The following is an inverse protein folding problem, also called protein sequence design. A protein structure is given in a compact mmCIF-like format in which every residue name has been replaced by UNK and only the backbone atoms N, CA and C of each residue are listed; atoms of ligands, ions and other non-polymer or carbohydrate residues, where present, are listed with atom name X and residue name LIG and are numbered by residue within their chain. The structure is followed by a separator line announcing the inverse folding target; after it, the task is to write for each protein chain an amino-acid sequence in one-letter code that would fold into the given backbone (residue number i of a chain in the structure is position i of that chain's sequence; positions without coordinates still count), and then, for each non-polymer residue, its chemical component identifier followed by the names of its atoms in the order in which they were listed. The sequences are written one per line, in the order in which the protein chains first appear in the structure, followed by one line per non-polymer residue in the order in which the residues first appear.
data_IF_886782503413
#
_entry.id   IF_886782503413
#
_cell.length_a   1.000
_cell.length_b   1.000
_cell.length_c   1.000
_cell.angle_alpha   90.00
_cell.angle_beta   90.00
_cell.angle_gamma   90.00
#
_symmetry.space_group_name_H-M   'P 1'
#
loop_
_entity.id
_entity.type
_entity.pdbx_description
1 polymer ?
#
# COMPACT_ATOMS: atom_id res chain seq x y z
N UNK A 1 -4.21 -4.55 -15.54
CA UNK A 1 -4.81 -4.07 -16.85
C UNK A 1 -4.52 -2.28 -16.46
N UNK A 2 -4.01 -1.61 -17.30
CA UNK A 2 -3.87 -0.20 -17.01
C UNK A 2 -4.84 0.63 -17.72
N UNK A 3 -4.96 1.77 -16.62
CA UNK A 3 -5.91 2.63 -17.05
C UNK A 3 -6.93 2.96 -18.75
N UNK A 4 -5.25 2.65 -19.56
CA UNK A 4 -5.29 3.28 -20.96
C UNK A 4 -6.07 2.30 -21.46
N UNK A 5 -5.82 1.13 -21.15
CA UNK A 5 -6.12 -0.26 -21.94
C UNK A 5 -7.99 -0.43 -22.08
N UNK A 6 -8.33 -0.07 -20.32
CA UNK A 6 -9.79 0.14 -20.77
C UNK A 6 -10.04 1.25 -21.61
N UNK A 7 -9.52 2.50 -21.71
CA UNK A 7 -10.23 3.33 -22.83
C UNK A 7 -10.02 3.09 -24.14
N UNK A 8 -9.29 2.11 -24.19
CA UNK A 8 -9.06 1.84 -25.76
C UNK A 8 -9.80 0.42 -26.38
N UNK A 9 -10.63 -0.05 -25.23
CA UNK A 9 -11.37 -0.97 -25.40
C UNK A 9 -12.70 -0.48 -25.07
N UNK A 10 -12.76 0.57 -24.31
CA UNK A 10 -14.15 1.48 -24.23
C UNK A 10 -14.56 1.74 -25.68
N UNK A 11 -13.67 2.76 -26.26
CA UNK A 11 -13.76 3.57 -27.45
C UNK A 11 -13.41 2.57 -28.82
N UNK A 12 -13.15 1.25 -28.52
CA UNK A 12 -13.67 0.57 -29.59
C UNK A 12 -14.63 0.32 -29.89
N UNK A 13 -15.49 -0.32 -29.00
CA UNK A 13 -17.01 -0.95 -28.69
C UNK A 13 -17.81 0.48 -28.71
N UNK A 14 -17.50 1.55 -28.46
CA UNK A 14 -18.15 2.46 -28.73
C UNK A 14 -18.05 3.19 -29.97
N UNK A 15 -17.44 3.05 -30.87
CA UNK A 15 -17.57 2.82 -32.45
C UNK A 15 -18.77 2.64 -33.36
N UNK A 16 -19.27 1.61 -32.80
CA UNK A 16 -19.94 0.93 -33.77
C UNK A 16 -21.29 1.69 -33.52
N UNK A 17 -21.35 2.67 -32.15
CA UNK A 17 -22.46 3.19 -32.20
C UNK A 17 -21.98 5.16 -32.40
N UNK A 18 -21.38 5.57 -31.98
CA UNK A 18 -20.83 7.04 -32.30
C UNK A 18 -19.50 6.97 -32.99
N UNK A 19 -19.41 7.63 -34.16
CA UNK A 19 -17.55 8.29 -34.72
C UNK A 19 -17.58 9.12 -34.26
N UNK A 20 -16.53 8.82 -33.52
CA UNK A 20 -15.50 9.87 -33.00
C UNK A 20 -15.43 9.69 -31.28
N UNK A 21 -15.73 8.88 -30.46
CA UNK A 21 -15.82 9.17 -29.22
C UNK A 21 -15.16 9.16 -28.10
N UNK A 22 -15.17 10.41 -27.38
CA UNK A 22 -13.95 11.17 -26.67
C UNK A 22 -14.32 10.10 -24.99
N UNK A 23 -13.45 9.43 -24.78
CA UNK A 23 -13.47 8.81 -23.71
C UNK A 23 -12.55 9.37 -22.57
N UNK A 24 -13.14 9.98 -21.21
CA UNK A 24 -12.17 10.14 -20.52
C UNK A 24 -12.36 9.20 -19.18
N UNK A 25 -10.97 8.17 -18.85
CA UNK A 25 -11.45 7.00 -17.55
C UNK A 25 -10.89 7.52 -16.63
N UNK A 26 -11.19 7.87 -15.42
CA UNK A 26 -10.89 8.10 -14.18
C UNK A 26 -10.74 7.16 -13.17
N UNK A 27 -10.11 6.79 -12.47
CA UNK A 27 -10.11 5.83 -11.19
C UNK A 27 -11.30 6.48 -9.87
N UNK A 28 -11.88 6.12 -9.69
CA UNK A 28 -12.58 6.92 -8.90
C UNK A 28 -12.33 5.82 -7.20
N UNK A 29 -11.64 4.96 -7.34
CA UNK A 29 -12.04 4.53 -6.03
C UNK A 29 -10.56 3.09 -6.32
N UNK A 30 -9.60 2.65 -5.87
CA UNK A 30 -8.66 1.60 -5.78
C UNK A 30 -9.19 0.79 -4.53
N UNK A 31 -9.95 -0.11 -4.80
CA UNK A 31 -10.89 -0.43 -3.42
C UNK A 31 -10.14 -1.61 -3.08
N UNK A 32 -9.15 -2.16 -4.05
CA UNK A 32 -7.94 -3.37 -3.29
C UNK A 32 -6.53 -2.57 -2.65
N UNK A 33 -6.37 -1.50 -2.44
CA UNK A 33 -4.60 -1.06 -2.36
C UNK A 33 -5.10 -0.40 -0.91
N UNK A 34 -5.47 -1.20 -0.13
CA UNK A 34 -5.61 -0.99 1.72
C UNK A 34 -4.18 -1.82 2.10
N UNK A 35 -3.86 -0.92 3.45
CA UNK A 35 -3.02 -1.84 4.21
C UNK A 35 -3.70 -1.82 5.24
N UNK A 36 -2.88 -2.37 6.97
CA UNK A 36 -3.41 -2.47 7.67
C UNK A 36 -2.32 -2.29 9.12
N UNK A 37 -2.50 -1.47 9.64
CA UNK A 37 -1.89 -0.64 10.69
C UNK A 37 -1.80 -1.32 11.91
N UNK A 38 -1.69 -2.33 13.30
CA UNK A 38 -1.80 -2.53 14.16
C UNK A 38 -0.91 -2.59 15.56
N UNK A 39 -1.49 -2.70 17.15
CA UNK A 39 -0.93 -2.72 17.55
C UNK A 39 -0.17 -1.19 18.05
N UNK A 40 1.05 -0.71 18.63
CA UNK A 40 1.30 0.24 19.48
C UNK A 40 1.48 1.83 18.58
N UNK A 41 1.02 1.91 17.78
CA UNK A 41 1.01 3.07 16.77
C UNK A 41 -0.09 4.15 17.24
N UNK A 42 -0.15 5.47 17.38
CA UNK A 42 -1.16 6.49 17.45
C UNK A 42 -2.76 6.37 16.80
N UNK A 43 -2.41 5.67 15.38
CA UNK A 43 -3.51 5.32 15.08
C UNK A 43 -3.42 4.01 14.19
N UNK A 44 -3.78 3.05 14.96
CA UNK A 44 -4.04 1.83 14.42
C UNK A 44 -5.63 1.61 13.39
N UNK A 45 -5.41 0.96 12.23
CA UNK A 45 -6.64 1.11 11.40
C UNK A 45 -6.30 0.54 10.14
N UNK A 46 -7.10 0.54 9.06
CA UNK A 46 -7.04 0.55 7.86
C UNK A 46 -6.77 1.93 7.12
N UNK A 47 -5.57 1.58 6.20
CA UNK A 47 -5.18 3.03 5.12
C UNK A 47 -4.91 2.78 3.87
N UNK A 48 -5.52 3.97 2.96
CA UNK A 48 -5.33 3.31 1.52
C UNK A 48 -4.20 3.81 0.90
N UNK A 49 -3.28 3.22 0.15
CA UNK A 49 -2.49 3.68 0.00
C UNK A 49 -2.17 4.21 -1.34
N UNK A 50 -1.80 5.40 -2.03
CA UNK A 50 -1.64 5.99 -2.75
C UNK A 50 -0.26 6.09 -3.72
N UNK A 51 -0.39 5.21 -4.77
CA UNK A 51 0.24 4.56 -4.94
C UNK A 51 1.80 3.73 -4.64
N UNK A 52 2.87 3.73 -4.64
CA UNK A 52 3.96 3.17 -4.13
C UNK A 52 4.09 3.37 -2.46
N UNK A 53 3.29 2.74 -1.82
CA UNK A 53 3.68 3.12 0.15
C UNK A 53 4.59 2.23 0.43
N UNK A 54 5.93 2.64 1.21
CA UNK A 54 6.56 1.80 2.18
C UNK A 54 6.26 1.75 3.28
N UNK A 55 7.12 1.08 4.08
CA UNK A 55 6.45 0.66 5.64
C UNK A 55 6.79 2.16 6.66
N UNK A 56 7.50 2.91 6.43
CA UNK A 56 7.91 3.73 7.00
C UNK A 56 6.75 4.66 6.42
N UNK A 57 6.18 5.07 5.46
CA UNK A 57 5.54 5.74 5.08
C UNK A 57 4.06 5.00 5.59
N UNK A 58 3.76 4.36 6.13
CA UNK A 58 2.98 3.54 6.16
C UNK A 58 2.06 4.05 8.09
N UNK A 59 3.52 3.56 8.49
CA UNK A 59 3.50 4.05 9.61
C UNK A 59 3.75 5.95 10.01
N UNK A 60 3.85 6.52 9.43
CA UNK A 60 3.60 7.94 9.22
C UNK A 60 2.21 8.28 9.49
N UNK A 61 1.31 7.45 8.04
CA UNK A 61 -0.08 7.52 7.96
C UNK A 61 -0.57 6.91 9.65
N UNK A 62 0.27 6.22 9.98
CA UNK A 62 -0.66 5.71 11.40
C UNK A 62 -0.45 6.69 12.52
N UNK A 63 0.10 7.83 11.93
CA UNK A 63 0.75 9.00 13.17
C UNK A 63 1.88 8.92 13.50
N UNK A 64 2.74 7.80 13.20
CA UNK A 64 4.29 7.88 13.97
C UNK A 64 3.99 6.59 14.72
N UNK A 65 5.01 6.14 15.76
CA UNK A 65 5.24 5.29 16.40
C UNK A 65 4.86 6.07 17.94
N UNK A 66 4.03 5.00 18.65
CA UNK A 66 4.03 5.86 20.24
C UNK A 66 5.44 5.80 20.91
N UNK A 67 5.52 6.95 21.56
CA UNK A 67 6.87 7.15 22.24
C UNK A 67 7.42 5.80 22.92
N UNK A 68 6.74 4.72 23.24
CA UNK A 68 7.33 3.56 23.58
C UNK A 68 7.27 2.52 22.97
N UNK A 69 7.35 2.43 21.33
CA UNK A 69 7.02 1.55 20.97
C UNK A 69 8.88 0.65 20.54
N UNK A 70 8.39 -0.33 20.75
CA UNK A 70 9.88 -1.10 20.58
C UNK A 70 9.99 -1.06 18.82
N UNK A 71 10.57 -0.33 18.61
CA UNK A 71 10.78 0.63 17.14
C UNK A 71 12.20 -0.74 16.45
N UNK A 72 12.09 -1.87 17.42
CA UNK A 72 13.46 -3.42 16.54
C UNK A 72 12.39 -4.35 16.06
N UNK A 73 11.48 -4.67 16.62
CA UNK A 73 10.62 -5.87 16.42
C UNK A 73 8.96 -5.21 15.10
N UNK A 74 9.17 -4.76 14.59
CA UNK A 74 8.18 -4.40 13.94
C UNK A 74 8.34 -5.97 12.53
N UNK A 75 6.91 -5.94 12.55
CA UNK A 75 6.42 -7.08 10.97
C UNK A 75 5.85 -6.92 10.24
N UNK A 76 5.79 -6.88 8.91
CA UNK A 76 4.93 -6.80 7.93
C UNK A 76 4.20 -8.46 8.07
N UNK A 77 3.11 -8.84 7.85
CA UNK A 77 2.26 -10.27 7.57
C UNK A 77 2.00 -9.68 6.26
N UNK A 78 2.59 -10.61 5.32
CA UNK A 78 2.04 -10.90 3.91
C UNK A 78 1.23 -12.01 3.55
N UNK A 79 0.33 -12.40 2.75
CA UNK A 79 -0.54 -13.36 2.57
C UNK A 79 0.01 -13.40 0.71
N UNK A 80 0.53 -14.14 0.70
CA UNK A 80 1.32 -14.87 -1.12
C UNK A 80 0.81 -16.35 -0.56
N UNK A 81 0.44 -16.69 -2.01
CA UNK A 81 0.08 -18.05 -2.59
C UNK A 81 -0.51 -18.71 -1.61
N UNK A 82 -1.82 -18.37 -0.50
CA UNK A 82 -2.07 -18.97 0.30
C UNK A 82 -1.46 -19.28 1.84
N UNK A 83 0.25 -18.69 1.84
CA UNK A 83 0.67 -18.51 2.77
C UNK A 83 1.34 -17.11 3.63
N UNK A 84 1.04 -17.11 5.22
CA UNK A 84 1.54 -15.50 5.66
C UNK A 84 2.51 -15.86 5.65
N UNK A 85 3.04 -15.02 5.31
CA UNK A 85 4.88 -14.75 5.55
C UNK A 85 4.97 -13.60 6.40
N UNK A 86 5.68 -13.89 7.57
CA UNK A 86 6.16 -12.24 8.06
C UNK A 86 7.99 -11.97 8.27
N UNK A 87 7.67 -10.75 7.57
CA UNK A 87 8.75 -10.11 7.07
C UNK A 87 8.95 -9.22 8.42
N UNK A 88 10.68 -9.13 8.83
CA UNK A 88 10.78 -8.45 10.03
C UNK A 88 11.55 -7.14 9.15
N UNK A 89 11.31 -5.73 10.04
CA UNK A 89 11.33 -4.97 9.35
C UNK A 89 11.79 -3.88 10.75
N UNK A 90 13.14 -3.53 10.64
CA UNK A 90 14.26 -2.69 11.77
C UNK A 90 14.18 -1.25 11.69
N UNK A 91 13.05 -0.53 12.48
CA UNK A 91 12.56 0.78 12.05
C UNK A 91 14.01 1.70 12.80
N UNK A 92 14.48 1.14 13.36
CA UNK A 92 15.52 1.97 14.07
C UNK A 92 16.75 2.17 13.50
N UNK A 93 17.45 0.88 12.27
CA UNK A 93 18.24 1.42 11.67
C UNK A 93 17.50 2.10 10.29
N UNK A 94 16.63 2.09 9.82
CA UNK A 94 16.17 3.41 8.98
C UNK A 94 15.84 4.32 9.29
N UNK A 95 15.61 4.41 10.25
CA UNK A 95 15.24 5.96 11.04
C UNK A 95 16.55 6.59 11.24
N UNK A 96 17.69 5.95 11.45
CA UNK A 96 19.29 6.55 11.44
C UNK A 96 19.75 6.43 9.75
N UNK A 97 19.51 6.28 8.86
CA UNK A 97 19.47 6.04 7.25
C UNK A 97 20.26 4.91 7.26
N UNK A 98 20.47 3.94 7.89
CA UNK A 98 20.86 2.71 7.74
C UNK A 98 20.11 1.74 7.03
N UNK A 99 20.62 0.97 6.61
CA UNK A 99 19.65 -0.55 5.76
C UNK A 99 18.72 0.18 4.79
N UNK A 100 18.76 1.27 4.15
CA UNK A 100 17.47 1.50 3.51
C UNK A 100 17.08 0.70 2.72
N UNK A 101 17.61 -0.46 1.92
CA UNK A 101 17.26 -1.50 1.27
C UNK A 101 16.43 -2.54 1.77
N UNK A 102 15.91 -2.56 3.32
CA UNK A 102 15.11 -3.18 3.92
C UNK A 102 13.79 -2.32 4.39
N UNK A 103 13.67 -1.37 3.54
CA UNK A 103 12.26 -0.30 3.16
C UNK A 103 11.65 -1.08 2.49
N UNK A 104 10.62 -2.08 2.75
CA UNK A 104 9.59 -2.77 2.31
C UNK A 104 8.86 -2.23 1.28
N UNK A 105 8.59 -2.26 -0.25
CA UNK A 105 6.88 -1.76 -0.34
C UNK A 105 6.14 -2.43 -0.31
N UNK A 106 5.23 -1.79 0.66
CA UNK A 106 3.88 -2.95 0.80
C UNK A 106 3.10 -3.10 -0.59
N UNK A 107 2.23 -4.36 0.08
CA UNK A 107 1.18 -4.76 -1.15
C UNK A 107 -0.04 -4.76 -0.16
N UNK A 108 -0.90 -4.55 -1.37
CA UNK A 108 -2.51 -4.81 -1.39
C UNK A 108 -2.89 -5.49 -0.31
N UNK A 109 -3.05 -5.80 1.19
CA UNK A 109 -3.85 -6.40 2.33
C UNK A 109 -2.70 -6.59 3.02
N UNK A 110 -1.71 -6.13 3.01
CA UNK A 110 -0.49 -6.42 4.13
C UNK A 110 -0.76 -5.80 5.21
N UNK A 111 -0.28 -6.33 6.50
CA UNK A 111 -0.66 -6.17 7.90
C UNK A 111 0.46 -6.03 8.58
N UNK A 112 0.79 -3.94 8.77
CA UNK A 112 1.78 -4.09 9.42
C UNK A 112 1.68 -4.33 11.00
N UNK A 113 2.14 -5.05 12.16
CA UNK A 113 2.15 -5.21 13.72
C UNK A 113 3.38 -4.43 14.24
N UNK A 114 2.74 -3.90 14.87
CA UNK A 114 3.82 -3.00 15.83
C UNK A 114 4.05 -3.34 17.33
N UNK A 115 4.86 -3.80 17.74
CA UNK A 115 4.98 -5.22 19.04
C UNK A 115 4.62 -3.84 20.39
#
# INVERSE_FOLDING_TARGET
MTVSAIQDEIAKRLQKYIPDPLVTVAMQQIQGNVIYVIGKVNRPGMFVMTGDTDVMQALALAGGTATFADLKDISVLRREGGSQQAIAFNYAEIEKGRGLEQNIVLQPGDVVVVP
#
